data_IF_605491036015
#
_entry.id   IF_605491036015
#
_cell.length_a   1.000
_cell.length_b   1.000
_cell.length_c   1.000
_cell.angle_alpha   90.00
_cell.angle_beta   90.00
_cell.angle_gamma   90.00
#
_symmetry.space_group_name_H-M   'P 1'
#
loop_
_entity.id
_entity.type
_entity.pdbx_description
1 polymer ?
#
# COMPACT_ATOMS: atom_id res chain seq x y z
N UNK A 1 -13.03 19.30 7.74
CA UNK A 1 -11.97 18.21 7.15
C UNK A 1 -10.46 18.41 8.44
N UNK A 2 -10.38 17.48 8.76
CA UNK A 2 -8.62 18.04 9.78
C UNK A 2 -8.00 17.96 8.50
N UNK A 3 -6.61 18.99 9.20
CA UNK A 3 -5.40 19.07 8.17
C UNK A 3 -4.37 18.10 8.64
N UNK A 4 -4.73 17.03 9.46
CA UNK A 4 -3.64 16.16 9.17
C UNK A 4 -4.53 14.76 9.24
N UNK A 5 -3.89 13.58 9.20
CA UNK A 5 -4.03 12.12 9.39
C UNK A 5 -3.44 11.57 9.88
N UNK A 6 -3.68 10.56 10.48
CA UNK A 6 -2.83 9.69 11.72
C UNK A 6 -2.38 8.42 10.47
N UNK A 7 -2.84 8.50 9.31
CA UNK A 7 -2.66 7.48 8.28
C UNK A 7 -1.88 8.09 6.94
N UNK A 8 -0.62 8.10 6.78
CA UNK A 8 -0.14 8.79 5.37
C UNK A 8 -0.56 8.13 4.28
N UNK A 9 -0.73 9.08 3.26
CA UNK A 9 -1.31 8.62 1.85
C UNK A 9 -0.30 6.78 1.43
N UNK A 10 0.67 7.71 1.78
CA UNK A 10 1.62 6.17 1.46
C UNK A 10 1.07 5.18 1.96
N UNK A 11 0.42 4.82 3.13
CA UNK A 11 0.04 3.75 3.98
C UNK A 11 -1.63 3.01 3.59
N UNK A 12 -2.56 4.19 2.83
CA UNK A 12 -3.30 4.16 2.49
C UNK A 12 -3.32 3.57 0.86
N UNK A 13 -2.73 3.74 0.18
CA UNK A 13 -1.97 3.00 -1.02
C UNK A 13 -1.65 1.88 -0.70
N UNK A 14 -0.84 1.66 0.11
CA UNK A 14 -0.12 0.17 0.61
C UNK A 14 -1.74 -0.61 0.64
N UNK A 15 -2.04 -0.26 1.75
CA UNK A 15 -3.06 -1.21 2.34
C UNK A 15 -4.54 -1.20 1.11
N UNK A 16 -4.41 -0.39 0.47
CA UNK A 16 -5.54 -0.40 -0.99
C UNK A 16 -4.94 -1.23 -2.08
N UNK A 17 -3.91 -1.36 -2.16
CA UNK A 17 -3.35 -2.13 -3.29
C UNK A 17 -3.09 -3.82 -2.11
N UNK A 18 -2.92 -4.15 -1.14
CA UNK A 18 -3.02 -5.33 -0.86
C UNK A 18 -4.02 -5.58 -0.76
N UNK A 19 -5.31 -5.25 -0.59
CA UNK A 19 -6.52 -5.67 -0.67
C UNK A 19 -6.96 -6.00 -2.24
N UNK A 20 -6.20 -5.02 -3.08
CA UNK A 20 -6.86 -4.83 -4.18
C UNK A 20 -5.39 -5.34 -5.16
N UNK A 21 -4.69 -5.90 -5.67
CA UNK A 21 -3.42 -6.37 -5.99
C UNK A 21 -3.73 -6.10 -7.79
N UNK A 22 -4.37 -6.07 -8.26
CA UNK A 22 -4.43 -5.57 -9.52
C UNK A 22 -5.44 -4.52 -9.48
N UNK A 23 -5.43 -3.58 -9.10
CA UNK A 23 -5.93 -2.22 -9.04
C UNK A 23 -5.22 -1.39 -10.07
N UNK A 24 -5.14 -0.34 -10.66
CA UNK A 24 -4.68 0.86 -11.24
C UNK A 24 -4.67 1.77 -10.95
N UNK A 25 -3.68 2.44 -11.11
CA UNK A 25 -3.26 3.59 -10.84
C UNK A 25 -4.93 5.02 -10.79
N UNK A 26 -5.49 4.41 -11.25
CA UNK A 26 -6.70 5.44 -11.69
C UNK A 26 -7.56 5.10 -11.05
N UNK A 27 -7.76 3.85 -10.26
CA UNK A 27 -8.44 3.27 -9.67
C UNK A 27 -8.34 3.79 -8.42
N UNK A 28 -6.98 3.18 -8.06
CA UNK A 28 -6.67 4.06 -6.43
C UNK A 28 -6.68 5.38 -6.06
N UNK A 29 -6.49 6.40 -7.20
CA UNK A 29 -6.68 7.91 -7.39
C UNK A 29 -8.25 8.21 -6.84
N UNK A 30 -9.01 7.08 -7.79
CA UNK A 30 -10.46 7.64 -7.57
C UNK A 30 -10.86 7.66 -6.04
N UNK A 31 -10.20 5.78 -5.23
CA UNK A 31 -10.54 5.46 -3.94
C UNK A 31 -10.06 6.82 -3.11
N UNK A 32 -8.83 7.17 -3.25
CA UNK A 32 -8.48 7.80 -2.51
C UNK A 32 -8.23 9.62 -2.39
N UNK A 33 -9.59 10.03 -3.48
CA UNK A 33 -9.65 11.22 -3.75
C UNK A 33 -8.50 11.75 -4.05
N UNK A 34 -7.52 11.34 -4.89
CA UNK A 34 -6.39 12.37 -5.22
C UNK A 34 -6.22 11.95 -6.61
N UNK A 35 -5.11 12.71 -7.09
CA UNK A 35 -4.70 12.62 -8.58
C UNK A 35 -4.10 11.77 -8.86
N UNK A 36 -4.61 11.06 -10.21
CA UNK A 36 -3.84 10.02 -10.59
C UNK A 36 -1.95 10.49 -10.56
N UNK A 37 -1.84 11.30 -11.18
CA UNK A 37 0.10 12.08 -10.81
C UNK A 37 0.44 11.64 -9.32
N UNK A 38 -0.28 12.23 -8.26
CA UNK A 38 0.01 11.93 -7.09
C UNK A 38 0.21 10.10 -6.25
N UNK A 39 -1.16 9.23 -7.79
CA UNK A 39 -0.58 8.18 -6.80
C UNK A 39 0.56 7.56 -7.41
N UNK A 40 0.82 8.17 -8.98
CA UNK A 40 2.18 7.22 -9.75
C UNK A 40 3.78 7.47 -8.60
N UNK A 41 3.12 8.86 -8.27
CA UNK A 41 4.00 8.99 -7.24
C UNK A 41 4.41 8.49 -6.18
N UNK A 42 3.83 8.15 -5.27
CA UNK A 42 3.25 7.29 -4.48
C UNK A 42 3.49 5.97 -4.81
N UNK A 43 2.90 5.21 -5.59
CA UNK A 43 3.50 3.64 -6.42
C UNK A 43 4.83 3.94 -6.34
N UNK A 44 5.64 4.65 -7.05
CA UNK A 44 6.91 4.57 -7.42
C UNK A 44 7.68 4.48 -5.96
N UNK A 45 7.17 5.81 -4.86
CA UNK A 45 7.91 6.07 -3.66
C UNK A 45 8.02 4.56 -2.89
N UNK A 46 7.11 3.82 -3.20
CA UNK A 46 6.56 2.29 -2.70
C UNK A 46 7.62 1.34 -3.01
N UNK A 47 7.38 1.05 -4.19
CA UNK A 47 8.86 0.06 -5.09
C UNK A 47 10.10 0.79 -5.32
N UNK A 48 10.52 1.87 -4.46
CA UNK A 48 11.43 2.05 -4.58
C UNK A 48 12.50 1.38 -3.29
N UNK A 49 11.23 1.95 -2.31
CA UNK A 49 11.30 1.62 -0.91
C UNK A 49 11.92 -0.16 -0.55
N UNK A 50 10.76 -0.58 -1.69
CA UNK A 50 10.81 -2.65 -1.09
C UNK A 50 9.41 -2.53 -0.93
N UNK A 51 8.87 -1.65 -0.90
CA UNK A 51 7.05 -2.27 0.15
C UNK A 51 6.31 -2.65 -1.30
N UNK A 52 6.44 -2.63 -2.23
CA UNK A 52 5.68 -3.11 -3.30
C UNK A 52 6.55 -3.64 -4.41
N UNK A 53 6.17 -4.39 -5.12
CA UNK A 53 7.10 -5.39 -6.32
C UNK A 53 5.34 -5.63 -7.91
N UNK A 54 6.12 -4.92 -8.69
CA UNK A 54 5.01 -4.98 -9.82
C UNK A 54 5.75 -5.86 -11.02
N UNK A 55 4.60 -6.79 -10.81
CA UNK A 55 4.58 -7.99 -11.89
C UNK A 55 3.85 -7.57 -13.42
N UNK A 56 4.17 -7.81 -14.53
CA UNK A 56 3.26 -7.58 -15.60
C UNK A 56 2.31 -8.66 -15.98
N UNK A 57 0.95 -8.68 -16.38
CA UNK A 57 0.26 -9.75 -16.43
C UNK A 57 -1.01 -9.44 -17.37
N UNK A 58 -0.27 -9.80 -18.61
CA UNK A 58 -1.01 -9.16 -19.89
C UNK A 58 -0.84 -7.84 -20.15
N UNK A 59 -1.90 -6.88 -20.13
CA UNK A 59 -2.18 -5.61 -20.43
C UNK A 59 -1.95 -5.26 -18.73
N UNK A 60 -1.87 -5.60 -17.57
CA UNK A 60 -2.31 -5.15 -16.86
C UNK A 60 -1.21 -5.13 -15.79
N UNK A 61 -0.88 -4.85 -14.76
CA UNK A 61 0.15 -4.87 -13.47
C UNK A 61 -0.46 -5.54 -12.10
N UNK A 62 0.54 -6.27 -11.68
CA UNK A 62 -0.03 -6.90 -10.46
C UNK A 62 0.62 -6.98 -9.78
N UNK A 63 0.15 -6.04 -8.13
CA UNK A 63 1.26 -5.61 -7.45
C UNK A 63 1.54 -6.56 -6.29
N UNK A 64 2.46 -6.69 -6.11
CA UNK A 64 3.03 -7.77 -4.48
C UNK A 64 3.35 -6.89 -3.32
N UNK A 65 2.76 -7.31 -1.90
CA UNK A 65 3.36 -6.35 -0.59
C UNK A 65 4.32 -7.74 0.38
N UNK A 66 5.35 -6.79 0.43
CA UNK A 66 6.22 -7.23 1.19
C UNK A 66 5.55 -6.77 2.35
N UNK A 67 5.16 -7.80 3.13
CA UNK A 67 4.78 -7.56 4.62
C UNK A 67 5.56 -7.50 5.59
N UNK A 68 6.95 -8.61 5.34
CA UNK A 68 7.96 -8.21 6.19
C UNK A 68 8.86 -7.40 6.33
N UNK A 69 8.15 -6.02 5.77
CA UNK A 69 9.50 -4.88 5.86
C UNK A 69 9.16 -4.27 6.84
N UNK A 70 10.07 -3.79 7.58
CA UNK A 70 9.79 -2.66 8.49
C UNK A 70 9.29 -1.25 8.31
N UNK A 71 8.37 -0.73 9.19
CA UNK A 71 7.60 0.61 9.18
C UNK A 71 9.12 1.72 9.07
N UNK A 72 9.23 2.70 8.68
CA UNK A 72 10.07 3.53 8.16
C UNK A 72 9.73 4.35 9.39
N UNK A 73 9.46 3.82 10.02
CA UNK A 73 9.73 5.35 11.58
C UNK A 73 10.46 4.89 13.01
N UNK A 74 11.18 6.24 12.52
CA UNK A 74 12.31 5.04 14.28
C UNK A 74 11.59 4.44 15.50
N UNK A 75 10.53 5.19 15.88
CA UNK A 75 9.75 4.47 16.73
C UNK A 75 9.08 3.04 16.89
N UNK A 76 9.12 2.83 15.57
CA UNK A 76 8.17 1.78 15.21
C UNK A 76 9.27 0.75 14.19
N UNK A 77 10.20 0.63 13.97
CA UNK A 77 11.29 0.02 13.31
C UNK A 77 11.06 -1.97 13.65
N UNK A 78 10.57 -1.61 14.77
CA UNK A 78 10.12 -3.52 15.07
C UNK A 78 8.85 -3.66 14.39
N UNK A 79 8.21 -2.93 13.80
CA UNK A 79 6.43 -3.13 13.35
C UNK A 79 7.12 -3.80 12.08
N UNK A 80 6.39 -4.90 11.59
CA UNK A 80 6.44 -5.07 10.33
C UNK A 80 5.37 -4.58 9.67
N UNK A 81 5.23 -4.41 7.96
CA UNK A 81 4.00 -3.65 7.14
C UNK A 81 3.15 -4.43 7.43
N UNK A 82 3.55 -5.93 7.10
CA UNK A 82 2.03 -7.01 7.34
C UNK A 82 1.00 -6.72 8.62
N UNK A 83 2.30 -6.59 10.05
CA UNK A 83 0.91 -6.46 10.92
C UNK A 83 0.35 -4.70 11.23
N UNK A 84 1.01 -3.80 10.20
CA UNK A 84 0.12 -2.21 10.21
C UNK A 84 -0.95 -2.71 9.03
N UNK A 85 -0.78 -3.39 8.02
CA UNK A 85 -1.99 -4.04 6.78
C UNK A 85 -2.88 -4.75 7.55
N UNK A 86 -2.43 -5.27 8.78
CA UNK A 86 -3.63 -6.30 9.27
C UNK A 86 -4.84 -5.63 10.18
N UNK A 87 -4.09 -4.49 10.83
CA UNK A 87 -4.61 -3.36 11.60
C UNK A 87 -5.58 -2.40 10.63
N UNK A 88 -4.89 -2.53 9.32
CA UNK A 88 -6.01 -1.22 9.12
C UNK A 88 -7.24 -2.54 7.69
N UNK A 89 -7.41 -3.40 8.34
CA UNK A 89 -8.29 -4.35 8.01
C UNK A 89 -7.52 -5.06 6.16
N UNK A 90 -6.25 -4.85 6.24
CA UNK A 90 -5.75 -5.46 4.89
C UNK A 90 -6.02 -7.28 5.03
N UNK A 91 -5.89 -7.28 3.12
CA UNK A 91 -6.75 -8.99 3.48
C UNK A 91 -5.29 -10.09 4.05
N UNK A 92 -5.48 -10.75 4.68
CA UNK A 92 -3.98 -11.45 5.32
C UNK A 92 -4.47 -13.14 4.32
N UNK A 93 -3.39 -13.40 4.35
CA UNK A 93 -3.64 -15.04 4.28
C UNK A 93 -4.07 -15.78 5.02
N UNK A 94 -3.49 -15.74 5.99
CA UNK A 94 -4.02 -16.70 7.32
C UNK A 94 -5.71 -16.91 7.22
N UNK A 95 -5.79 -17.85 7.43
CA UNK A 95 -6.81 -17.75 7.91
C UNK A 95 -7.28 -18.20 8.70
N UNK A 96 -7.60 -18.55 9.41
CA UNK A 96 -7.94 -18.50 10.07
C UNK A 96 -7.94 -19.14 10.73
N UNK A 97 -7.98 -19.04 11.61
CA UNK A 97 -8.04 -20.33 12.23
C UNK A 97 -8.93 -20.34 12.01
#
# INVERSE_FOLDING_TARGET
MPEWTFITRHAVALSLIAKHPRTTALELAAAMGVTERAVRKIIADLAAAGYITKTREGRGVRYGVNHDLSLRQDTHMEVAIGDLLKSLGGKRKQKNP
#
